data_IF_893382404248
#
_entry.id   IF_893382404248
#
_cell.length_a   1.000
_cell.length_b   1.000
_cell.length_c   1.000
_cell.angle_alpha   90.00
_cell.angle_beta   90.00
_cell.angle_gamma   90.00
#
_symmetry.space_group_name_H-M   'P 1'
#
loop_
_entity.id
_entity.type
_entity.pdbx_description
1 polymer ?
#
# COMPACT_ATOMS: atom_id res chain seq x y z
N UNK A 1 -17.77 -11.12 5.23
CA UNK A 1 -16.40 -11.20 6.69
C UNK A 1 -17.44 -11.47 7.15
N UNK A 2 -18.42 -11.61 7.88
CA UNK A 2 -19.32 -12.00 8.64
C UNK A 2 -19.01 -13.57 8.76
N UNK A 3 -19.94 -14.17 7.45
CA UNK A 3 -19.68 -15.52 7.29
C UNK A 3 -18.71 -16.25 7.45
N UNK A 4 -17.33 -15.88 6.87
CA UNK A 4 -16.21 -16.38 7.05
C UNK A 4 -15.51 -16.12 8.42
N UNK A 5 -16.28 -15.32 9.19
CA UNK A 5 -15.56 -15.49 11.14
C UNK A 5 -17.05 -16.06 11.62
N UNK A 6 -17.84 -17.13 10.92
CA UNK A 6 -18.83 -17.82 11.53
C UNK A 6 -18.58 -18.95 11.33
N UNK A 7 -17.93 -19.50 10.32
CA UNK A 7 -16.87 -20.52 9.71
C UNK A 7 -15.68 -20.80 10.34
N UNK A 8 -14.98 -19.60 11.00
CA UNK A 8 -13.67 -19.41 11.06
C UNK A 8 -12.76 -19.88 10.27
N UNK A 9 -13.17 -19.44 8.86
CA UNK A 9 -12.56 -19.31 7.88
C UNK A 9 -11.19 -18.48 8.07
N UNK A 10 -9.69 -18.98 7.56
CA UNK A 10 -8.80 -17.93 7.54
C UNK A 10 -8.81 -16.61 6.28
N UNK A 11 -8.73 -15.71 7.08
CA UNK A 11 -8.57 -14.94 6.47
C UNK A 11 -7.82 -14.86 5.03
N UNK A 12 -8.40 -14.86 3.88
CA UNK A 12 -7.63 -14.51 2.40
C UNK A 12 -6.48 -13.42 2.62
N UNK A 13 -5.12 -13.97 1.74
CA UNK A 13 -4.59 -13.15 1.86
C UNK A 13 -4.17 -12.06 1.36
N UNK A 14 -3.84 -11.21 2.70
CA UNK A 14 -3.33 -9.71 2.13
C UNK A 14 -3.04 -9.53 0.67
N UNK A 15 -3.32 -8.70 0.34
CA UNK A 15 -2.94 -8.00 -1.30
C UNK A 15 -3.15 -6.84 -1.70
N UNK A 16 -2.42 -6.05 -2.26
CA UNK A 16 -2.58 -4.70 -2.09
C UNK A 16 -3.52 -4.44 -3.45
N UNK A 17 -3.26 -5.79 -4.24
CA UNK A 17 -4.16 -5.69 -5.66
C UNK A 17 -6.01 -6.09 -4.64
N UNK A 18 -6.09 -6.88 -3.98
CA UNK A 18 -7.42 -6.57 -3.40
C UNK A 18 -7.97 -5.63 -2.47
N UNK A 19 -7.16 -5.60 -1.68
CA UNK A 19 -7.77 -4.11 -0.90
C UNK A 19 -7.53 -3.13 -1.49
N UNK A 20 -6.95 -2.42 -2.48
CA UNK A 20 -6.29 -0.89 -2.34
C UNK A 20 -6.74 -0.83 -3.98
N UNK A 21 -5.71 -1.91 -4.51
CA UNK A 21 -5.99 -1.60 -6.80
C UNK A 21 -7.49 -1.95 -6.93
N UNK A 22 -7.90 -3.38 -6.30
CA UNK A 22 -9.08 -3.33 -7.21
C UNK A 22 -10.05 -2.57 -6.58
N UNK A 23 -10.31 -1.83 -5.88
CA UNK A 23 -11.61 -0.75 -5.38
C UNK A 23 -11.59 -0.02 -6.55
N UNK A 24 -10.19 0.78 -6.44
CA UNK A 24 -9.64 1.78 -7.47
C UNK A 24 -9.99 1.70 -8.87
N UNK A 25 -10.00 0.16 -9.57
CA UNK A 25 -9.85 -0.16 -11.24
C UNK A 25 -11.83 -0.13 -11.33
N UNK A 26 -12.39 -0.68 -10.13
CA UNK A 26 -13.52 -0.82 -10.39
C UNK A 26 -14.52 0.64 -10.45
N UNK A 27 -13.86 1.49 -10.12
CA UNK A 27 -14.39 3.05 -10.42
C UNK A 27 -13.78 3.82 -11.25
N UNK A 28 -12.40 3.52 -11.73
CA UNK A 28 -11.63 4.33 -12.51
C UNK A 28 -11.26 3.52 -13.74
N UNK A 29 -11.39 2.72 -13.71
CA UNK A 29 -10.98 1.55 -15.08
C UNK A 29 -11.43 1.54 -15.95
N UNK A 30 -11.17 1.73 -17.33
CA UNK A 30 -12.26 0.72 -18.57
C UNK A 30 -12.30 -0.53 -18.19
N UNK A 31 -13.51 -0.98 -19.29
CA UNK A 31 -13.67 -2.66 -19.13
C UNK A 31 -12.43 -3.26 -19.69
N UNK A 32 -11.74 -3.38 -20.35
CA UNK A 32 -10.67 -4.01 -20.64
C UNK A 32 -9.35 -3.54 -19.56
N UNK A 33 -9.28 -2.71 -19.26
CA UNK A 33 -8.40 -2.99 -17.81
C UNK A 33 -9.17 -3.71 -16.52
N UNK A 34 -10.33 -3.77 -16.00
CA UNK A 34 -10.91 -4.30 -15.31
C UNK A 34 -10.95 -6.06 -16.04
N UNK A 35 -11.30 -6.36 -16.79
CA UNK A 35 -11.32 -7.55 -17.73
C UNK A 35 -9.59 -8.29 -17.65
N UNK A 36 -8.61 -7.45 -17.51
CA UNK A 36 -7.10 -7.88 -17.62
C UNK A 36 -6.88 -7.78 -16.38
N UNK A 37 -7.56 -7.16 -15.26
CA UNK A 37 -6.63 -7.39 -13.92
C UNK A 37 -7.34 -8.00 -12.94
N UNK A 38 -8.60 -7.66 -12.96
CA UNK A 38 -9.44 -7.93 -11.82
C UNK A 38 -10.19 -9.37 -11.45
N UNK A 39 -10.33 -10.12 -12.37
CA UNK A 39 -9.88 -11.29 -12.20
C UNK A 39 -8.15 -12.39 -11.85
N UNK A 40 -7.53 -12.22 -12.16
CA UNK A 40 -6.10 -12.31 -11.89
C UNK A 40 -6.00 -11.83 -10.50
N UNK A 41 -6.84 -10.46 -9.78
CA UNK A 41 -6.27 -10.06 -8.47
C UNK A 41 -6.85 -11.09 -7.71
N UNK A 42 -8.44 -11.42 -8.02
CA UNK A 42 -9.54 -11.93 -7.19
C UNK A 42 -8.78 -13.40 -7.21
N UNK A 43 -8.27 -13.99 -8.28
CA UNK A 43 -6.77 -15.24 -7.96
C UNK A 43 -6.07 -15.05 -6.59
N UNK A 44 -5.50 -13.82 -6.69
CA UNK A 44 -4.03 -14.17 -6.35
C UNK A 44 -3.44 -14.90 -7.22
N UNK A 45 -3.08 -14.53 -8.32
CA UNK A 45 -2.75 -14.78 -9.71
C UNK A 45 -1.59 -13.36 -9.64
N UNK A 46 -1.51 -12.35 -9.29
CA UNK A 46 -0.57 -11.32 -9.84
C UNK A 46 -0.92 -10.55 -8.48
N UNK A 47 0.74 -10.62 -8.51
CA UNK A 47 1.04 -9.16 -7.13
C UNK A 47 1.43 -8.04 -7.76
N UNK A 48 0.87 -7.02 -6.09
CA UNK A 48 0.93 -5.56 -6.76
C UNK A 48 1.53 -5.11 -5.74
N UNK A 49 2.59 -3.94 -5.76
CA UNK A 49 2.63 -3.09 -5.24
C UNK A 49 2.70 -1.45 -5.24
N UNK A 50 2.87 -0.42 -4.53
CA UNK A 50 2.43 0.54 -4.51
C UNK A 50 3.59 1.53 -4.62
N UNK A 51 3.93 2.47 -5.81
CA UNK A 51 4.59 3.35 -6.09
C UNK A 51 4.10 4.93 -6.00
N UNK A 52 3.56 5.13 -4.49
CA UNK A 52 3.03 6.54 -4.28
C UNK A 52 4.45 8.01 -3.86
N UNK A 53 5.14 7.32 -2.55
CA UNK A 53 5.83 7.81 -2.06
C UNK A 53 7.85 8.05 -2.75
N UNK A 54 7.98 9.87 -2.92
CA UNK A 54 9.43 9.14 -3.07
C UNK A 54 10.40 9.81 -2.25
N UNK A 55 11.72 10.02 -2.33
CA UNK A 55 12.76 10.73 -1.49
C UNK A 55 12.31 12.23 -0.82
N UNK A 56 11.67 12.63 -1.49
CA UNK A 56 11.76 14.49 -1.43
C UNK A 56 10.24 14.59 -1.70
N UNK A 57 8.96 13.46 -1.56
CA UNK A 57 8.02 13.84 -1.63
C UNK A 57 7.17 12.43 -1.07
N UNK A 58 6.88 12.58 0.40
CA UNK A 58 6.01 11.50 1.37
C UNK A 58 5.11 12.29 2.15
N UNK A 59 5.10 13.15 3.06
CA UNK A 59 3.75 13.83 3.83
C UNK A 59 3.20 15.14 2.61
N UNK A 60 4.09 15.59 1.82
CA UNK A 60 3.55 16.47 0.55
C UNK A 60 3.94 15.43 -0.45
N UNK A 61 3.05 14.57 -0.17
CA UNK A 61 2.54 13.46 -1.77
C UNK A 61 2.58 14.32 -3.25
N UNK A 62 1.92 15.36 -3.04
CA UNK A 62 1.61 16.03 -4.37
C UNK A 62 2.69 16.91 -5.08
N UNK A 63 3.86 16.64 -4.22
CA UNK A 63 5.62 17.16 -4.62
C UNK A 63 5.94 16.04 -5.59
N UNK A 64 5.46 15.01 -5.68
CA UNK A 64 6.21 14.04 -6.34
C UNK A 64 6.76 14.52 -7.86
N UNK A 65 7.91 13.84 -8.34
CA UNK A 65 8.64 14.06 -9.86
C UNK A 65 8.71 13.32 -10.17
N UNK A 66 8.78 11.90 -10.09
CA UNK A 66 8.60 10.67 -11.05
C UNK A 66 7.89 11.09 -12.41
N UNK A 67 8.52 11.65 -13.47
CA UNK A 67 8.16 12.12 -14.12
C UNK A 67 7.75 10.88 -15.51
N UNK A 68 6.64 11.57 -16.37
CA UNK A 68 6.26 10.55 -17.35
C UNK A 68 5.50 10.92 -18.44
N UNK A 69 6.16 10.85 -19.85
CA UNK A 69 6.25 11.80 -20.56
C UNK A 69 5.86 11.29 -21.98
N UNK A 70 4.18 11.43 -22.44
CA UNK A 70 4.03 10.90 -23.38
C UNK A 70 4.47 10.65 -25.08
N UNK A 71 4.78 9.84 -25.18
CA UNK A 71 5.50 9.41 -26.81
C UNK A 71 4.27 8.43 -27.36
N UNK A 72 3.97 9.15 -28.48
CA UNK A 72 2.97 8.12 -29.10
C UNK A 72 2.05 7.62 -28.21
N UNK A 73 1.98 5.82 -28.31
CA UNK A 73 1.23 5.00 -27.76
C UNK A 73 1.59 4.52 -26.22
N UNK A 74 2.52 5.41 -25.55
CA UNK A 74 3.21 4.66 -24.43
C UNK A 74 3.88 6.04 -23.63
N UNK A 75 4.00 5.76 -22.61
CA UNK A 75 4.18 6.65 -21.56
C UNK A 75 5.92 6.43 -21.19
N UNK A 76 6.81 7.35 -21.20
CA UNK A 76 8.49 7.38 -21.21
C UNK A 76 8.34 7.63 -19.56
N UNK A 77 9.02 6.81 -18.52
CA UNK A 77 9.17 7.15 -17.22
C UNK A 77 10.25 7.00 -16.32
N UNK A 78 10.65 8.16 -15.80
CA UNK A 78 11.67 8.13 -15.01
C UNK A 78 11.60 8.90 -13.74
N UNK A 79 12.19 8.63 -13.07
CA UNK A 79 12.17 8.83 -11.37
C UNK A 79 12.33 7.94 -10.30
N UNK A 80 11.89 7.68 -9.43
CA UNK A 80 12.44 6.30 -8.47
C UNK A 80 11.18 6.88 -6.75
N UNK A 81 10.72 5.67 -6.71
CA UNK A 81 9.86 5.72 -5.50
C UNK A 81 10.24 5.18 -4.38
N UNK A 82 10.03 5.37 -3.00
CA UNK A 82 10.77 4.69 -1.84
C UNK A 82 9.21 4.36 -0.87
N UNK A 83 10.03 3.08 -0.13
CA UNK A 83 8.83 2.96 0.81
C UNK A 83 8.12 1.60 0.29
N UNK A 84 8.37 1.27 -0.67
CA UNK A 84 7.30 0.53 -1.43
C UNK A 84 7.09 -1.11 -1.49
N UNK A 85 6.06 -1.54 -0.60
CA UNK A 85 6.19 -2.76 0.18
C UNK A 85 6.15 -3.51 -1.15
N UNK A 86 6.89 -4.84 -0.75
CA UNK A 86 7.13 -6.35 -1.48
C UNK A 86 7.90 -5.77 -2.78
N UNK A 87 8.06 -5.20 -3.54
CA UNK A 87 8.25 -4.47 -4.75
C UNK A 87 9.08 -5.50 -5.66
N UNK A 88 10.10 -6.10 -4.64
CA UNK A 88 11.35 -7.32 -5.01
C UNK A 88 10.46 -8.49 -5.08
N UNK A 89 9.14 -8.70 -5.28
CA UNK A 89 8.74 -9.91 -5.54
C UNK A 89 7.39 -9.58 -6.26
N UNK A 90 6.69 -8.37 -6.27
CA UNK A 90 5.26 -7.99 -7.28
C UNK A 90 5.34 -8.03 -8.67
N UNK A 91 4.43 -8.79 -9.04
CA UNK A 91 4.59 -8.86 -10.95
C UNK A 91 4.33 -6.78 -11.34
N UNK A 92 3.58 -6.61 -10.92
CA UNK A 92 3.33 -5.19 -11.06
C UNK A 92 3.19 -3.72 -9.96
N UNK A 93 3.67 -2.51 -10.12
CA UNK A 93 3.35 -1.96 -9.28
C UNK A 93 2.04 -0.76 -10.03
N UNK A 94 1.77 -0.11 -9.35
CA UNK A 94 -0.10 0.79 -9.06
C UNK A 94 1.21 2.37 -8.74
N UNK A 95 1.48 3.44 -9.72
CA UNK A 95 2.14 4.31 -9.72
C UNK A 95 1.67 6.02 -9.68
N UNK A 96 1.68 6.86 -9.00
CA UNK A 96 1.21 8.13 -9.19
C UNK A 96 2.71 8.17 -9.85
N UNK A 97 2.71 9.27 -10.89
CA UNK A 97 3.79 9.77 -11.81
C UNK A 97 3.21 11.55 -12.27
N UNK A 98 4.35 12.08 -12.97
CA UNK A 98 4.39 13.33 -12.91
C UNK A 98 4.00 14.02 -14.86
N UNK A 99 2.81 14.02 -14.86
CA UNK A 99 2.60 13.80 -16.64
C UNK A 99 2.64 15.69 -17.10
N UNK A 100 2.21 16.24 -16.14
CA UNK A 100 2.24 17.69 -16.21
C UNK A 100 2.86 18.52 -15.31
N UNK A 101 3.99 19.35 -15.20
CA UNK A 101 5.00 19.94 -14.49
C UNK A 101 4.12 21.53 -14.48
N UNK A 102 3.89 22.02 -15.44
CA UNK A 102 3.78 22.93 -15.32
C UNK A 102 2.10 23.70 -15.24
N UNK A 103 1.41 22.74 -14.21
CA UNK A 103 -0.16 23.03 -13.55
C UNK A 103 0.09 23.20 -12.23
N UNK A 104 -1.08 23.92 -11.34
CA UNK A 104 -0.32 23.03 -9.88
C UNK A 104 -0.63 21.66 -9.56
N UNK A 105 0.22 21.25 -8.29
CA UNK A 105 1.02 20.73 -8.58
C UNK A 105 0.01 19.07 -7.63
N UNK A 106 -1.52 19.27 -7.92
CA UNK A 106 -2.66 18.15 -7.85
C UNK A 106 -2.77 17.87 -9.12
N UNK A 107 -2.67 18.74 -10.19
CA UNK A 107 -3.58 18.96 -11.38
C UNK A 107 -2.76 18.29 -12.42
N UNK A 108 -1.68 17.75 -12.27
CA UNK A 108 -0.45 16.98 -13.42
C UNK A 108 0.33 15.73 -12.82
N UNK A 109 -0.62 14.99 -11.85
CA UNK A 109 -0.22 13.71 -11.84
C UNK A 109 -1.45 12.73 -12.27
N UNK A 110 -1.02 11.27 -12.99
CA UNK A 110 -1.48 10.66 -13.41
C UNK A 110 -1.32 9.23 -12.43
N UNK A 111 -2.27 8.81 -13.13
CA UNK A 111 -1.92 6.77 -12.30
C UNK A 111 -1.91 5.93 -13.53
N UNK A 112 -0.93 5.44 -13.57
CA UNK A 112 -0.05 4.08 -14.19
C UNK A 112 0.16 3.04 -13.63
N UNK A 113 -0.09 2.03 -14.42
CA UNK A 113 0.28 0.85 -13.75
C UNK A 113 1.69 0.08 -14.92
N UNK A 114 2.26 -0.37 -14.16
CA UNK A 114 3.67 -0.67 -14.36
C UNK A 114 3.94 -2.22 -14.22
N UNK A 115 4.58 -3.09 -15.53
CA UNK A 115 5.04 -4.00 -15.27
C UNK A 115 5.68 -4.06 -14.59
N UNK A 116 6.45 -4.94 -13.50
CA UNK A 116 7.87 -4.69 -13.19
C UNK A 116 8.77 -5.18 -13.48
N UNK A 117 8.63 -5.81 -14.84
CA UNK A 117 9.94 -6.97 -15.79
C UNK A 117 9.83 -6.02 -16.87
N UNK A 118 9.38 -4.65 -16.85
CA UNK A 118 9.87 -3.81 -18.00
C UNK A 118 10.84 -3.42 -17.93
N UNK A 119 12.00 -3.43 -19.43
CA UNK A 119 13.44 -2.70 -19.45
C UNK A 119 13.51 -1.50 -18.79
N UNK A 120 14.39 -1.19 -17.29
CA UNK A 120 14.09 0.00 -16.98
C UNK A 120 13.94 0.19 -15.54
N UNK A 121 13.06 -0.83 -14.81
CA UNK A 121 12.44 -1.27 -13.95
C UNK A 121 13.79 -1.66 -13.21
N UNK A 122 14.00 -0.88 -11.81
CA UNK A 122 15.02 -1.57 -11.02
C UNK A 122 13.91 -1.70 -9.19
N UNK A 123 14.80 -2.36 -8.70
CA UNK A 123 14.95 -2.45 -7.20
C UNK A 123 15.41 -2.75 -6.40
N UNK A 124 15.83 -2.32 -5.24
CA UNK A 124 16.66 -2.04 -4.20
C UNK A 124 16.04 -1.98 -3.15
N UNK A 125 16.53 -3.49 -2.46
CA UNK A 125 16.00 -3.32 -0.70
C UNK A 125 16.30 -2.72 -0.19
N UNK A 126 15.23 -2.03 1.09
CA UNK A 126 16.02 -1.31 2.45
C UNK A 126 15.69 -2.00 3.95
N UNK A 127 17.42 -2.17 3.76
CA UNK A 127 17.41 -2.70 5.13
C UNK A 127 17.22 -1.95 6.32
N UNK A 128 15.83 -2.43 7.48
CA UNK A 128 15.73 -1.97 8.55
C UNK A 128 16.41 -2.13 9.77
N UNK A 129 16.46 -1.02 10.84
CA UNK A 129 17.30 -2.06 11.90
C UNK A 129 16.89 -3.19 12.66
N UNK A 130 16.13 -4.11 12.18
CA UNK A 130 15.87 -5.13 12.39
C UNK A 130 15.86 -6.35 11.87
N UNK A 131 17.00 -5.61 11.09
CA UNK A 131 17.59 -6.70 9.59
C UNK A 131 16.70 -6.98 8.71
N UNK A 132 15.26 -6.97 8.82
CA UNK A 132 14.44 -7.30 7.69
C UNK A 132 14.12 -6.37 6.63
N UNK A 133 13.54 -6.79 5.72
CA UNK A 133 13.52 -5.92 4.47
C UNK A 133 12.42 -5.96 3.44
N UNK A 134 11.06 -5.20 4.44
CA UNK A 134 9.88 -5.51 4.15
C UNK A 134 9.65 -3.89 2.67
N UNK A 135 10.45 -3.20 2.38
CA UNK A 135 10.18 -2.21 1.67
C UNK A 135 11.42 -2.08 0.71
N UNK A 136 11.10 -1.51 -0.33
CA UNK A 136 12.13 -1.25 -1.43
C UNK A 136 11.98 -0.08 -1.61
N UNK A 137 13.28 0.73 -2.33
CA UNK A 137 13.55 1.67 -3.33
C UNK A 137 12.93 0.95 -4.88
N UNK A 138 12.29 1.65 -5.84
CA UNK A 138 12.33 1.08 -6.87
C UNK A 138 12.34 2.45 -7.81
N UNK A 139 13.39 2.02 -9.21
CA UNK A 139 13.60 2.99 -9.72
C UNK A 139 13.19 2.98 -11.46
N UNK A 140 12.78 4.18 -12.24
CA UNK A 140 12.57 4.08 -13.20
C UNK A 140 13.45 4.92 -14.46
N UNK A 141 14.23 4.25 -15.22
CA UNK A 141 14.97 4.62 -16.14
C UNK A 141 14.41 3.91 -17.78
N UNK A 142 13.87 5.41 -18.32
CA UNK A 142 13.41 5.22 -19.55
C UNK A 142 12.31 4.21 -20.11
N UNK A 143 11.84 4.04 -18.58
CA UNK A 143 10.42 2.78 -18.75
C UNK A 143 9.78 3.21 -19.81
N UNK A 144 9.36 2.23 -20.52
CA UNK A 144 8.08 2.18 -21.51
C UNK A 144 6.73 1.70 -20.97
N UNK A 145 5.73 2.94 -20.48
CA UNK A 145 4.52 1.73 -20.52
C UNK A 145 3.73 2.24 -21.23
N UNK A 146 3.24 1.35 -21.56
CA UNK A 146 2.12 1.39 -22.91
C UNK A 146 0.86 2.26 -22.25
N UNK A 147 0.29 3.20 -23.13
CA UNK A 147 -0.63 4.29 -22.42
C UNK A 147 -1.92 3.34 -21.95
N UNK A 148 -2.44 2.55 -22.60
CA UNK A 148 -3.62 1.52 -22.54
C UNK A 148 -3.14 1.32 -20.67
N UNK A 149 -2.33 1.62 -20.15
CA UNK A 149 -2.18 1.10 -18.57
C UNK A 149 -2.48 2.66 -18.01
N UNK A 150 -2.79 3.79 -18.56
CA UNK A 150 -3.62 4.72 -17.82
C UNK A 150 -4.40 4.60 -17.34
N UNK A 151 -4.87 4.23 -15.90
CA UNK A 151 -6.13 4.51 -15.01
C UNK A 151 -6.64 5.73 -15.31
N UNK A 152 -8.26 5.97 -15.83
CA UNK A 152 -8.88 7.06 -15.44
C UNK A 152 -8.06 8.34 -17.12
N UNK A 153 -8.43 9.58 -16.34
CA UNK A 153 -7.81 10.45 -17.52
C UNK A 153 -6.47 10.93 -16.85
N UNK A 154 -5.59 11.54 -18.03
CA UNK A 154 -4.24 12.24 -17.60
C UNK A 154 -4.72 13.23 -17.09
N UNK A 155 -3.60 13.37 -16.03
CA UNK A 155 -3.87 14.37 -14.88
C UNK A 155 -4.81 14.21 -13.71
N UNK A 156 -5.50 13.53 -13.58
CA UNK A 156 -6.49 13.08 -12.85
C UNK A 156 -6.42 12.18 -11.83
N UNK A 157 -4.95 11.29 -12.13
CA UNK A 157 -4.25 10.44 -11.01
C UNK A 157 -4.60 11.21 -9.58
N UNK A 158 -4.67 12.30 -8.83
CA UNK A 158 -4.46 12.42 -7.75
C UNK A 158 -6.24 12.39 -6.98
N UNK A 159 -6.69 12.23 -8.00
CA UNK A 159 -8.48 11.75 -7.19
C UNK A 159 -8.30 10.53 -7.24
N UNK A 160 -7.91 9.46 -8.23
CA UNK A 160 -7.89 8.03 -7.37
C UNK A 160 -7.15 8.10 -6.72
N UNK A 161 -5.53 8.56 -5.97
CA UNK A 161 -5.02 8.29 -5.19
C UNK A 161 -5.38 8.83 -3.96
N UNK A 162 -6.13 9.71 -3.96
CA UNK A 162 -7.21 9.94 -2.47
C UNK A 162 -8.49 8.68 -2.77
N UNK A 163 -9.36 8.40 -3.48
CA UNK A 163 -10.32 7.57 -3.09
C UNK A 163 -9.21 6.11 -2.66
N UNK A 164 -8.04 6.11 -3.45
CA UNK A 164 -7.93 4.88 -2.68
C UNK A 164 -6.93 4.64 -1.48
N UNK A 165 -6.30 5.78 -0.60
CA UNK A 165 -5.97 5.80 0.01
C UNK A 165 -7.14 6.05 1.59
N UNK A 166 -8.45 6.54 1.05
CA UNK A 166 -9.57 5.78 2.00
C UNK A 166 -9.79 5.05 2.09
N UNK A 167 -9.52 4.04 0.93
CA UNK A 167 -10.12 2.48 0.69
C UNK A 167 -8.68 2.09 2.44
N UNK A 168 -7.63 2.57 1.69
CA UNK A 168 -6.60 1.93 3.03
C UNK A 168 -6.30 2.67 4.86
N UNK A 169 -7.46 3.33 4.49
CA UNK A 169 -7.25 4.02 6.01
C UNK A 169 -8.71 3.06 6.57
N UNK A 170 -9.77 2.55 5.32
CA UNK A 170 -10.83 1.87 6.19
C UNK A 170 -10.56 0.70 6.65
N UNK A 171 -9.13 -0.01 6.13
CA UNK A 171 -8.55 -1.24 6.16
C UNK A 171 -7.86 -1.15 7.40
N UNK A 172 -6.81 -0.14 7.47
CA UNK A 172 -6.51 0.28 8.64
C UNK A 172 -6.80 0.63 10.23
N UNK A 173 -7.98 0.93 9.83
CA UNK A 173 -8.68 1.64 11.02
C UNK A 173 -10.00 0.11 11.35
N UNK A 174 -10.30 -0.52 10.72
CA UNK A 174 -10.99 -2.23 10.91
C UNK A 174 -9.81 -3.17 11.13
N UNK A 175 -8.43 -2.96 10.61
CA UNK A 175 -7.45 -3.81 10.79
C UNK A 175 -6.56 -3.55 12.27
N UNK A 176 -6.86 -2.79 13.05
CA UNK A 176 -6.45 -2.27 14.19
C UNK A 176 -7.29 -3.33 15.17
N UNK A 177 -8.70 -3.39 14.82
CA UNK A 177 -9.66 -4.66 15.23
C UNK A 177 -9.72 -6.18 15.29
N UNK A 178 -9.16 -6.36 14.04
CA UNK A 178 -9.03 -7.56 13.28
C UNK A 178 -7.60 -8.44 12.94
N UNK A 179 -6.43 -7.36 13.23
CA UNK A 179 -5.08 -8.30 13.20
C UNK A 179 -4.86 -9.19 14.56
N UNK A 180 -5.98 -9.29 14.97
CA UNK A 180 -5.94 -10.28 16.22
C UNK A 180 -6.43 -11.71 15.92
N UNK A 181 -5.58 -12.36 14.04
CA UNK A 181 -6.26 -13.43 14.77
C UNK A 181 -4.78 -14.41 14.71
N UNK A 182 -3.42 -13.73 15.52
CA UNK A 182 -2.89 -14.88 16.00
C UNK A 182 -3.48 -15.51 17.64
N UNK A 183 -3.27 -16.36 18.39
CA UNK A 183 -3.43 -16.12 19.13
C UNK A 183 -3.57 -15.36 20.38
N UNK A 184 -4.91 -14.73 21.21
CA UNK A 184 -4.74 -13.49 21.33
C UNK A 184 -3.50 -13.34 22.40
N UNK A 185 -2.89 -11.82 21.82
CA UNK A 185 -1.69 -11.75 22.47
C UNK A 185 -2.23 -10.74 23.82
N UNK A 186 -2.19 -11.71 24.57
CA UNK A 186 -2.29 -10.90 26.22
C UNK A 186 -2.00 -9.82 26.30
N UNK A 187 -2.61 -8.96 26.46
CA UNK A 187 -2.36 -7.50 27.12
C UNK A 187 -0.75 -7.28 28.09
N UNK A 188 -0.88 -6.49 28.23
CA UNK A 188 0.40 -6.02 29.20
C UNK A 188 -0.22 -6.22 30.58
N UNK A 189 -1.26 -5.89 30.62
CA UNK A 189 -1.89 -5.93 32.19
C UNK A 189 -1.62 -7.66 32.47
N UNK A 190 -2.58 -8.50 31.54
CA UNK A 190 -2.85 -10.10 31.69
C UNK A 190 -0.75 -10.66 32.11
N UNK A 191 -0.26 -10.07 31.33
CA UNK A 191 1.39 -10.53 31.13
C UNK A 191 1.57 -10.06 32.55
N UNK A 192 1.54 -8.99 32.99
CA UNK A 192 1.73 -8.33 34.27
C UNK A 192 1.35 -9.32 35.22
N UNK A 193 0.29 -9.75 34.88
CA UNK A 193 -0.78 -10.39 36.58
C UNK A 193 0.40 -11.80 36.63
N UNK A 194 0.03 -12.49 35.27
CA UNK A 194 0.98 -13.91 35.37
C UNK A 194 2.18 -13.86 35.64
N UNK A 195 2.95 -12.86 35.09
CA UNK A 195 4.90 -12.67 35.52
C UNK A 195 4.66 -12.36 37.15
N UNK A 196 3.56 -11.50 38.44
CA UNK A 196 3.57 -11.59 39.39
C UNK A 196 2.80 -12.54 40.31
N UNK A 197 2.09 -13.48 39.88
CA UNK A 197 1.32 -14.21 40.35
C UNK A 197 -0.11 -13.77 40.96
N UNK A 198 -0.67 -12.64 40.05
CA UNK A 198 -1.78 -12.04 40.80
C UNK A 198 -2.78 -12.41 39.51
N UNK A 199 -3.09 -13.57 38.72
CA UNK A 199 -3.73 -13.45 37.47
C UNK A 199 -5.26 -12.90 37.56
N UNK A 200 -5.92 -13.03 38.88
CA UNK A 200 -7.11 -11.84 39.30
C UNK A 200 -7.17 -11.33 40.22
N UNK A 201 -7.32 -9.74 40.19
CA UNK A 201 -7.24 -9.19 41.47
C UNK A 201 -6.14 -7.43 41.03
N UNK A 202 -6.06 -7.06 41.97
CA UNK A 202 -5.46 -5.90 41.87
C UNK A 202 -3.72 -6.03 42.17
N UNK A 203 -2.98 -5.51 41.07
CA UNK A 203 -1.53 -5.71 40.76
C UNK A 203 -0.69 -5.65 42.54
N UNK A 204 0.09 -6.16 43.33
CA UNK A 204 0.71 -6.28 44.25
C UNK A 204 1.45 -5.22 44.49
N UNK A 205 2.15 -4.83 43.43
CA UNK A 205 3.03 -3.72 43.38
C UNK A 205 2.33 -2.13 43.57
N UNK A 206 2.39 -1.50 44.44
CA UNK A 206 2.46 0.04 44.85
C UNK A 206 2.73 1.11 43.72
N UNK A 207 3.95 0.26 43.11
CA UNK A 207 4.37 1.34 41.67
C UNK A 207 3.86 1.04 40.54
N UNK A 208 3.10 0.14 40.08
CA UNK A 208 2.78 -0.36 38.79
C UNK A 208 0.84 -0.21 39.39
N UNK A 209 0.34 0.73 40.42
CA UNK A 209 -0.65 1.15 40.57
C UNK A 209 -0.69 2.52 40.09
N UNK A 210 0.36 3.22 40.73
CA UNK A 210 0.17 4.32 40.57
C UNK A 210 0.55 5.20 39.31
N UNK A 211 0.57 4.18 37.98
CA UNK A 211 0.81 4.49 36.63
C UNK A 211 -0.54 4.38 36.02
N UNK A 212 -1.35 4.16 36.64
CA UNK A 212 -2.71 4.32 36.13
C UNK A 212 -3.84 5.66 36.56
N UNK A 213 -3.53 6.32 37.54
CA UNK A 213 -3.78 7.55 38.12
C UNK A 213 -3.58 8.83 37.37
N UNK A 214 -2.75 8.79 36.01
CA UNK A 214 -2.48 9.96 35.57
C UNK A 214 -2.71 9.71 33.92
N UNK A 215 -3.64 8.92 33.93
CA UNK A 215 -4.40 8.87 32.31
C UNK A 215 -5.82 9.06 32.70
#
# INVERSE_FOLDING_TARGET
REEMQRIRANSPLFSFGISMLGPALLEFANEEQKKTHLNRIARGEIRWCQGYSEPGAGSDLASLRTRAVREGDHYVVNGSKIWTSSADYSDWIFCLVRTDPDVPKHNGISFLLIDMETPGVSVSPIELISGASPFCETFFDNVKVPAENLIGEENNGWTIAKRLLQHERAMLGEGAGSASMGPKRKTLLEVARESLGAPEGPLPDAAIREERSEE
#
